data_IF_957120750787
#
_entry.id   IF_957120750787
#
_cell.length_a   1.000
_cell.length_b   1.000
_cell.length_c   1.000
_cell.angle_alpha   90.00
_cell.angle_beta   90.00
_cell.angle_gamma   90.00
#
_symmetry.space_group_name_H-M   'P 1'
#
loop_
_entity.id
_entity.type
_entity.pdbx_description
1 polymer ?
#
# COMPACT_ATOMS: atom_id res chain seq x y z
N UNK A 1 2.96 15.47 49.08
CA UNK A 1 4.06 15.54 48.34
C UNK A 1 3.60 14.37 46.92
N UNK A 2 3.22 15.08 45.66
CA UNK A 2 2.94 14.47 44.35
C UNK A 2 4.26 14.25 43.74
N UNK A 3 5.02 13.02 43.53
CA UNK A 3 5.88 13.40 42.87
C UNK A 3 5.43 12.43 41.37
N UNK A 4 6.15 13.69 40.68
CA UNK A 4 5.49 13.86 39.21
C UNK A 4 6.88 12.75 38.42
N UNK A 5 6.43 11.49 38.10
CA UNK A 5 7.73 10.49 37.03
C UNK A 5 8.38 11.57 35.79
N UNK A 6 9.04 12.34 35.99
CA UNK A 6 9.96 12.57 35.46
C UNK A 6 10.40 11.68 34.60
N UNK A 7 9.93 10.91 33.38
CA UNK A 7 10.74 9.73 32.54
C UNK A 7 11.65 11.03 31.51
N UNK A 8 12.55 11.19 31.67
CA UNK A 8 13.71 11.87 30.85
C UNK A 8 13.22 11.07 29.75
N UNK A 9 12.61 11.43 28.89
CA UNK A 9 13.30 10.20 27.45
C UNK A 9 14.38 11.19 26.75
N UNK A 10 15.73 10.43 27.04
CA UNK A 10 17.09 10.76 25.89
C UNK A 10 16.30 10.58 24.60
N UNK A 11 16.48 11.89 24.20
CA UNK A 11 16.40 11.44 22.58
C UNK A 11 17.81 11.70 21.94
N UNK A 12 17.99 10.68 20.90
CA UNK A 12 19.57 10.84 20.54
C UNK A 12 19.06 12.09 19.12
N UNK A 13 19.65 13.12 19.54
CA UNK A 13 19.73 14.34 18.60
C UNK A 13 19.52 14.38 17.11
N UNK A 14 20.10 12.80 16.40
CA UNK A 14 20.37 12.25 15.38
C UNK A 14 18.91 11.69 14.73
N UNK A 15 18.15 11.48 15.32
CA UNK A 15 16.49 11.17 15.21
C UNK A 15 15.30 11.90 15.43
N UNK A 16 15.29 11.84 13.85
CA UNK A 16 14.18 12.91 13.83
C UNK A 16 12.82 12.35 14.55
N UNK A 17 12.73 12.48 15.37
CA UNK A 17 11.39 12.11 15.81
C UNK A 17 9.71 12.72 15.47
N UNK A 18 9.24 12.14 15.04
CA UNK A 18 7.50 12.57 14.63
C UNK A 18 6.55 12.07 15.38
N UNK A 19 6.04 12.38 16.60
CA UNK A 19 4.51 12.61 17.24
C UNK A 19 3.86 12.69 16.60
N UNK A 20 2.41 11.91 16.88
CA UNK A 20 1.32 11.73 16.02
C UNK A 20 0.40 11.45 17.65
N UNK A 21 -0.30 12.05 18.07
CA UNK A 21 -1.28 11.66 19.12
C UNK A 21 -3.13 11.41 18.27
N UNK A 22 -3.31 10.26 18.85
CA UNK A 22 -4.81 9.49 18.19
C UNK A 22 -5.67 9.54 19.19
N UNK A 23 -6.61 10.26 18.96
CA UNK A 23 -7.52 9.92 20.62
C UNK A 23 -8.55 8.74 20.26
N UNK A 24 -8.90 8.43 19.61
CA UNK A 24 -9.58 7.29 18.62
C UNK A 24 -8.74 5.78 18.68
N UNK A 25 -7.74 6.01 18.97
CA UNK A 25 -6.52 4.98 19.26
C UNK A 25 -6.51 3.91 18.03
N UNK A 26 -5.23 3.76 17.35
CA UNK A 26 -4.72 2.63 16.31
C UNK A 26 -5.34 0.98 16.51
N UNK A 27 -6.40 0.89 15.88
CA UNK A 27 -6.59 -1.06 16.14
C UNK A 27 -5.44 -1.91 14.99
N UNK A 28 -5.51 -1.50 14.19
CA UNK A 28 -4.48 -2.17 13.13
C UNK A 28 -3.17 -1.74 12.58
N UNK A 29 -2.22 -1.66 12.11
CA UNK A 29 -1.34 -1.04 11.14
C UNK A 29 -1.21 -1.82 9.92
N UNK A 30 -1.94 -2.78 9.78
CA UNK A 30 -2.33 -3.15 8.72
C UNK A 30 -3.32 -2.67 7.34
N UNK A 31 -2.78 -3.09 6.30
CA UNK A 31 -3.61 -1.34 5.42
C UNK A 31 -4.62 -2.58 4.71
N UNK A 32 -4.52 -3.36 4.99
CA UNK A 32 -6.07 -4.55 4.30
C UNK A 32 -7.21 -4.18 5.72
N UNK A 33 -6.93 -3.54 6.72
CA UNK A 33 -8.23 -3.29 7.78
C UNK A 33 -8.18 -1.88 7.74
N UNK A 34 -7.18 -0.91 7.27
CA UNK A 34 -7.82 0.60 7.16
C UNK A 34 -8.96 0.95 6.72
N UNK A 35 -10.30 0.82 7.61
CA UNK A 35 -11.23 1.24 7.53
C UNK A 35 -11.85 2.40 7.88
N UNK A 36 -11.13 2.70 9.61
CA UNK A 36 -11.45 4.11 9.67
C UNK A 36 -10.34 4.97 9.64
N UNK A 37 -10.60 6.23 9.84
CA UNK A 37 -9.72 7.62 9.93
C UNK A 37 -8.02 7.28 10.98
N UNK A 38 -8.19 6.85 12.02
CA UNK A 38 -7.39 6.58 13.10
C UNK A 38 -6.22 5.38 12.10
N UNK A 39 -6.84 4.65 11.80
CA UNK A 39 -6.08 3.18 11.07
C UNK A 39 -5.34 4.00 9.83
N UNK A 40 -6.79 4.87 8.99
CA UNK A 40 -5.83 5.44 7.75
C UNK A 40 -4.53 6.20 7.57
N UNK A 41 -4.63 7.20 9.21
CA UNK A 41 -3.88 7.98 9.26
C UNK A 41 -2.74 7.67 9.40
N UNK A 42 -2.58 6.52 10.36
CA UNK A 42 -1.16 5.68 10.71
C UNK A 42 -0.84 4.84 9.73
N UNK A 43 -1.44 4.36 9.22
CA UNK A 43 -1.10 3.28 7.39
C UNK A 43 -0.65 4.25 6.69
N UNK A 44 -0.88 5.50 6.11
CA UNK A 44 -0.99 6.39 5.39
C UNK A 44 0.97 7.51 5.79
N UNK A 45 1.45 6.76 7.06
CA UNK A 45 2.58 7.49 7.40
C UNK A 45 3.31 6.20 7.24
N UNK A 46 3.07 4.92 6.95
CA UNK A 46 3.90 3.92 7.39
C UNK A 46 4.32 2.96 6.06
N UNK A 47 3.13 3.72 5.19
CA UNK A 47 3.33 2.67 3.61
C UNK A 47 2.68 3.21 2.63
N UNK A 48 3.16 3.30 1.32
CA UNK A 48 2.82 3.34 -0.14
C UNK A 48 2.03 2.89 -0.92
N UNK A 49 1.22 3.41 -1.81
CA UNK A 49 0.59 2.44 -2.70
C UNK A 49 1.47 2.59 -4.03
N UNK A 50 0.60 1.93 -5.62
CA UNK A 50 1.39 2.86 -6.93
C UNK A 50 1.25 4.36 -7.40
N UNK A 51 0.14 4.79 -6.62
CA UNK A 51 -0.09 6.07 -6.96
C UNK A 51 -0.65 6.83 -5.32
N UNK A 52 -0.37 7.91 -5.72
CA UNK A 52 -0.94 8.80 -4.81
C UNK A 52 -1.90 9.85 -5.04
N UNK A 53 -2.59 10.41 -3.74
CA UNK A 53 -3.57 12.24 -4.56
C UNK A 53 -2.26 13.12 -4.17
N UNK A 54 -2.15 14.45 -5.08
CA UNK A 54 -1.59 15.37 -4.10
C UNK A 54 -2.98 16.29 -3.53
N UNK A 55 -2.73 17.37 -3.31
CA UNK A 55 -3.19 18.22 -2.50
C UNK A 55 -4.68 18.92 -3.34
N UNK A 56 -4.72 18.47 -4.19
CA UNK A 56 -5.51 18.68 -5.56
C UNK A 56 -6.65 17.75 -6.05
N UNK A 57 -6.57 16.35 -5.36
CA UNK A 57 -7.14 15.21 -5.55
C UNK A 57 -6.39 14.71 -6.96
N UNK A 58 -5.23 15.31 -7.20
CA UNK A 58 -5.10 14.64 -8.99
C UNK A 58 -4.30 13.11 -8.19
N UNK A 59 -4.69 12.40 -9.12
CA UNK A 59 -3.13 10.86 -9.09
C UNK A 59 -1.81 11.43 -9.70
N UNK A 60 -0.92 10.74 -8.95
CA UNK A 60 0.24 11.15 -8.79
C UNK A 60 1.12 10.30 -8.81
N UNK A 61 2.33 9.74 -9.63
CA UNK A 61 3.15 8.78 -9.03
C UNK A 61 3.77 8.68 -7.72
N UNK A 62 4.05 7.25 -7.25
CA UNK A 62 4.21 7.24 -5.77
C UNK A 62 5.22 5.92 -6.02
N UNK A 63 4.97 4.04 -5.62
CA UNK A 63 6.22 3.54 -6.03
C UNK A 63 5.96 3.05 -7.66
N UNK A 64 5.07 3.38 -8.71
CA UNK A 64 5.00 3.29 -9.80
C UNK A 64 5.44 4.91 -9.96
N UNK A 65 6.91 4.78 -10.89
CA UNK A 65 6.82 6.30 -11.79
C UNK A 65 6.39 6.80 -12.75
N UNK A 66 5.85 5.81 -13.40
CA UNK A 66 4.80 5.74 -14.65
C UNK A 66 3.91 4.44 -14.63
N UNK A 67 2.82 4.74 -15.71
CA UNK A 67 2.01 3.74 -16.19
C UNK A 67 1.25 3.98 -17.44
N UNK A 68 1.11 3.27 -17.77
CA UNK A 68 0.33 3.05 -19.24
C UNK A 68 -0.73 2.68 -19.19
N UNK A 69 -2.17 3.14 -20.08
CA UNK A 69 -3.34 2.43 -20.28
C UNK A 69 -3.73 2.49 -21.68
N UNK A 70 -3.74 0.95 -22.18
CA UNK A 70 -4.43 0.28 -23.15
C UNK A 70 -6.25 -0.65 -23.03
N UNK A 71 -5.50 -1.04 -24.47
CA UNK A 71 -6.95 -2.28 -24.58
C UNK A 71 -8.22 -1.42 -24.31
N UNK A 72 -8.31 -0.38 -24.98
CA UNK A 72 -9.93 0.54 -24.59
C UNK A 72 -10.10 1.06 -23.23
N UNK A 73 -8.66 0.84 -22.20
CA UNK A 73 -8.84 1.58 -20.97
C UNK A 73 -8.98 0.68 -20.16
N UNK A 74 -8.97 -0.86 -20.49
CA UNK A 74 -8.85 -1.76 -19.33
C UNK A 74 -8.17 -2.21 -19.12
N UNK A 75 -6.75 -2.16 -19.66
CA UNK A 75 -5.55 -2.54 -19.15
C UNK A 75 -4.93 -1.53 -18.85
N UNK A 76 -4.26 -1.51 -17.40
CA UNK A 76 -3.10 -0.77 -16.62
C UNK A 76 -1.95 -1.50 -16.43
N UNK A 77 -0.21 -1.01 -16.98
CA UNK A 77 0.49 -1.40 -16.84
C UNK A 77 1.48 -0.18 -16.36
N UNK A 78 2.30 -0.79 -14.78
CA UNK A 78 2.46 0.44 -14.41
C UNK A 78 4.12 0.00 -14.54
N UNK A 79 4.72 0.76 -14.52
CA UNK A 79 6.29 0.44 -13.96
C UNK A 79 7.25 1.20 -12.67
N UNK A 80 7.77 0.72 -12.18
CA UNK A 80 7.66 0.58 -10.71
C UNK A 80 9.03 1.11 -10.35
N UNK A 81 9.54 2.25 -9.33
CA UNK A 81 10.81 2.80 -9.06
C UNK A 81 11.75 2.04 -8.78
N UNK A 82 12.88 1.83 -8.85
CA UNK A 82 14.24 0.84 -8.20
C UNK A 82 15.09 1.24 -6.74
N UNK A 83 14.44 2.14 -6.41
CA UNK A 83 14.48 2.98 -5.55
C UNK A 83 14.18 3.29 -3.98
N UNK A 84 12.82 2.50 -4.29
CA UNK A 84 11.61 2.20 -3.22
C UNK A 84 12.14 0.50 -2.30
N UNK A 85 12.73 0.96 -1.21
CA UNK A 85 12.74 0.07 -0.06
C UNK A 85 11.94 0.08 0.87
N UNK A 86 11.96 -1.52 1.13
CA UNK A 86 10.88 -1.51 2.63
C UNK A 86 11.76 -1.08 3.41
N UNK A 87 11.06 -0.97 4.96
CA UNK A 87 11.81 -0.54 6.38
C UNK A 87 12.53 -2.05 6.78
N UNK A 88 13.93 -1.72 7.65
CA UNK A 88 14.63 -2.96 7.79
C UNK A 88 13.99 -3.79 9.13
N UNK A 89 13.80 -4.76 8.42
CA UNK A 89 12.99 -5.88 9.51
C UNK A 89 14.02 -7.29 9.18
N UNK A 90 13.88 -7.70 10.73
CA UNK A 90 14.79 -9.30 10.20
C UNK A 90 14.11 -10.46 9.69
N UNK A 91 13.02 -10.22 8.85
CA UNK A 91 12.04 -10.81 7.82
C UNK A 91 12.90 -10.88 6.31
N UNK A 92 14.09 -10.29 6.65
CA UNK A 92 15.02 -9.76 5.25
C UNK A 92 15.76 -10.45 5.40
N UNK A 93 16.48 -11.49 4.73
CA UNK A 93 17.95 -11.69 4.82
C UNK A 93 19.17 -10.49 5.09
N UNK A 94 19.19 -9.46 4.35
CA UNK A 94 19.94 -8.68 4.08
C UNK A 94 19.65 -7.39 5.24
N UNK A 95 18.47 -6.98 5.99
CA UNK A 95 18.24 -6.32 7.18
C UNK A 95 17.20 -5.55 6.12
N UNK A 96 16.70 -5.29 4.94
CA UNK A 96 16.02 -4.99 3.92
C UNK A 96 15.80 -5.22 2.25
N UNK A 97 15.06 -5.12 1.47
CA UNK A 97 15.17 -5.05 0.03
C UNK A 97 13.94 -4.15 -0.56
N UNK A 98 14.56 -3.69 -2.26
CA UNK A 98 13.42 -2.99 -3.31
C UNK A 98 12.57 -3.87 -2.77
N UNK A 99 11.29 -2.93 -3.07
CA UNK A 99 9.84 -3.15 -3.65
C UNK A 99 10.02 -3.65 -5.05
N UNK A 100 8.97 -5.12 -4.92
CA UNK A 100 8.92 -5.46 -6.97
C UNK A 100 7.47 -5.63 -7.51
N UNK A 101 7.55 -6.04 -8.41
CA UNK A 101 6.21 -6.19 -8.83
C UNK A 101 4.98 -7.52 -7.88
N UNK A 102 5.86 -7.87 -7.75
CA UNK A 102 5.04 -9.44 -6.75
C UNK A 102 4.62 -9.14 -5.76
N UNK A 103 5.14 -8.04 -4.59
CA UNK A 103 4.81 -7.37 -3.51
C UNK A 103 3.47 -6.52 -3.86
N UNK A 104 3.34 -6.16 -5.07
CA UNK A 104 2.47 -5.30 -5.84
C UNK A 104 0.85 -6.72 -5.44
N UNK A 105 1.48 -7.31 -6.53
CA UNK A 105 0.03 -8.25 -6.56
C UNK A 105 0.02 -9.13 -5.27
N UNK A 106 0.78 -9.57 -4.66
CA UNK A 106 0.59 -9.88 -3.02
C UNK A 106 -0.54 -9.14 -2.52
N UNK A 107 0.09 -8.14 -2.23
CA UNK A 107 -0.75 -6.87 -1.60
C UNK A 107 -2.57 -6.84 -2.21
N UNK A 108 -2.03 -6.55 -3.51
CA UNK A 108 -3.59 -6.08 -4.12
C UNK A 108 -4.27 -7.98 -3.62
N UNK A 109 -3.76 -8.61 -3.92
CA UNK A 109 -4.57 -10.08 -4.21
C UNK A 109 -4.81 -10.47 -2.30
N UNK A 110 -4.67 -9.91 -2.01
CA UNK A 110 -4.94 -10.33 0.10
C UNK A 110 -6.06 -9.74 -0.18
N UNK A 111 -6.08 -8.77 -0.52
CA UNK A 111 -7.51 -7.86 -0.31
C UNK A 111 -9.25 -8.64 -0.41
N UNK A 112 -8.79 -9.87 -1.37
CA UNK A 112 -9.61 -10.23 -2.26
C UNK A 112 -9.56 -11.58 -1.56
N UNK A 113 -8.85 -12.25 -0.47
CA UNK A 113 -8.20 -13.49 -0.13
C UNK A 113 -9.63 -13.51 1.25
N UNK A 114 -10.41 -14.35 1.03
CA UNK A 114 -11.30 -15.17 1.75
C UNK A 114 -10.29 -14.91 3.73
N UNK A 115 -8.97 -16.01 3.79
CA UNK A 115 -8.81 -15.54 4.74
C UNK A 115 -8.31 -14.21 5.80
N UNK A 116 -8.18 -13.17 4.90
CA UNK A 116 -7.66 -11.77 5.20
C UNK A 116 -8.86 -11.16 5.51
N UNK A 117 -10.04 -11.22 4.60
CA UNK A 117 -11.97 -10.93 5.44
C UNK A 117 -11.46 -9.48 4.92
N UNK A 118 -11.04 -9.00 4.59
CA UNK A 118 -10.61 -7.27 4.34
C UNK A 118 -11.93 -6.54 4.13
N UNK A 119 -11.95 -5.42 4.81
CA UNK A 119 -13.52 -4.49 4.30
C UNK A 119 -13.30 -4.22 2.81
N UNK A 120 -11.75 -3.97 2.48
CA UNK A 120 -11.60 -3.36 1.34
C UNK A 120 -11.79 -4.05 0.26
N UNK A 121 -12.00 -5.27 0.68
CA UNK A 121 -12.32 -6.31 -0.86
C UNK A 121 -12.96 -5.34 -2.04
N UNK A 122 -13.74 -4.69 -1.77
CA UNK A 122 -14.81 -3.71 -3.11
C UNK A 122 -13.99 -3.04 -4.12
N UNK A 123 -12.72 -2.47 -3.07
CA UNK A 123 -11.86 -1.84 -3.72
C UNK A 123 -10.81 -2.65 -5.23
N UNK A 124 -11.17 -3.57 -4.94
CA UNK A 124 -10.73 -4.72 -6.14
C UNK A 124 -12.00 -5.82 -7.53
N UNK A 125 -12.99 -5.10 -6.92
CA UNK A 125 -14.34 -5.25 -7.75
C UNK A 125 -14.69 -5.55 -9.14
N UNK A 126 -13.47 -4.00 -9.71
CA UNK A 126 -13.10 -3.76 -11.18
C UNK A 126 -11.94 -4.73 -11.80
N UNK A 127 -11.32 -4.93 -10.87
CA UNK A 127 -10.65 -6.38 -11.45
C UNK A 127 -10.72 -7.28 -12.22
N UNK A 128 -10.45 -7.63 -13.12
CA UNK A 128 -10.50 -9.21 -13.98
C UNK A 128 -10.27 -10.40 -13.21
N UNK A 129 -10.94 -11.04 -13.19
CA UNK A 129 -10.44 -12.65 -12.82
C UNK A 129 -9.77 -13.49 -13.41
N UNK A 130 -8.74 -14.19 -13.37
CA UNK A 130 -8.12 -15.47 -13.70
C UNK A 130 -9.28 -16.35 -13.50
N UNK A 131 -9.25 -17.46 -14.40
CA UNK A 131 -9.97 -18.87 -14.34
C UNK A 131 -10.05 -19.56 -12.97
N UNK A 132 -9.03 -19.21 -11.95
CA UNK A 132 -8.64 -19.88 -10.75
C UNK A 132 -9.14 -18.72 -9.75
N UNK A 133 -9.94 -18.01 -10.19
CA UNK A 133 -10.70 -16.69 -9.20
C UNK A 133 -9.65 -15.59 -8.76
N UNK A 134 -8.36 -15.53 -8.95
CA UNK A 134 -7.55 -14.80 -8.89
C UNK A 134 -7.67 -13.54 -9.61
N UNK A 135 -7.45 -12.17 -8.96
CA UNK A 135 -6.94 -11.10 -9.97
C UNK A 135 -5.99 -11.10 -10.67
N UNK A 136 -6.64 -10.73 -11.96
CA UNK A 136 -6.09 -10.75 -12.86
C UNK A 136 -5.20 -9.54 -12.83
N UNK A 137 -3.66 -9.67 -12.15
CA UNK A 137 -2.93 -9.14 -12.32
C UNK A 137 -1.41 -10.09 -12.11
N UNK A 138 -0.46 -9.20 -13.44
CA UNK A 138 0.34 -10.11 -14.00
C UNK A 138 1.55 -9.41 -13.74
N UNK A 139 3.09 -10.01 -13.01
CA UNK A 139 4.56 -9.33 -12.97
C UNK A 139 5.16 -9.84 -14.42
N UNK A 140 5.17 -9.04 -15.21
CA UNK A 140 6.21 -9.15 -16.25
C UNK A 140 7.27 -9.38 -16.24
N UNK A 141 7.87 -8.65 -15.33
CA UNK A 141 8.94 -8.68 -14.70
C UNK A 141 9.24 -8.22 -13.23
N UNK A 142 10.46 -7.89 -12.22
CA UNK A 142 10.10 -7.24 -10.92
C UNK A 142 9.44 -5.70 -10.85
N UNK A 143 10.19 -5.30 -11.94
CA UNK A 143 9.53 -3.84 -11.97
C UNK A 143 8.32 -3.25 -12.48
N UNK A 144 7.87 -4.43 -13.68
CA UNK A 144 6.85 -4.28 -14.28
C UNK A 144 5.39 -4.68 -13.88
N UNK A 145 4.58 -4.39 -12.97
CA UNK A 145 3.22 -5.12 -12.97
C UNK A 145 2.04 -4.60 -13.85
N UNK A 146 0.76 -5.69 -14.47
CA UNK A 146 -0.03 -5.25 -15.26
C UNK A 146 -1.50 -5.57 -14.63
N UNK A 147 -2.29 -4.82 -14.65
CA UNK A 147 -3.56 -4.77 -13.94
C UNK A 147 -4.67 -4.50 -15.02
N UNK A 148 -5.49 -6.15 -15.28
CA UNK A 148 -6.44 -5.86 -16.07
C UNK A 148 -7.75 -5.77 -15.58
N UNK A 149 -8.69 -4.71 -15.88
CA UNK A 149 -10.11 -4.39 -15.36
C UNK A 149 -11.15 -5.27 -16.11
N UNK A 150 -12.24 -5.44 -15.80
CA UNK A 150 -13.25 -6.60 -16.36
C UNK A 150 -14.04 -5.21 -17.77
N UNK A 151 -14.33 -3.70 -17.20
CA UNK A 151 -14.48 -2.63 -18.39
C UNK A 151 -13.73 -1.44 -17.52
N UNK A 152 -14.04 -0.66 -18.78
CA UNK A 152 -13.01 0.73 -18.48
C UNK A 152 -14.08 1.53 -17.25
N UNK A 153 -13.10 1.74 -16.75
CA UNK A 153 -13.53 2.46 -15.15
C UNK A 153 -12.78 3.64 -14.38
N UNK A 154 -13.33 4.85 -14.76
CA UNK A 154 -11.93 5.57 -14.69
C UNK A 154 -11.69 6.00 -13.57
N UNK A 155 -12.48 5.82 -12.51
CA UNK A 155 -11.68 5.87 -10.70
C UNK A 155 -10.68 5.10 -10.78
N UNK A 156 -10.52 4.28 -11.25
CA UNK A 156 -9.37 3.26 -11.10
C UNK A 156 -7.97 3.34 -10.08
N UNK A 157 -7.54 4.82 -10.97
CA UNK A 157 -6.60 5.11 -10.30
C UNK A 157 -6.39 5.79 -9.16
N UNK A 158 -7.32 6.49 -8.99
CA UNK A 158 -7.71 7.01 -7.67
C UNK A 158 -8.37 6.27 -6.34
N UNK A 159 -9.04 4.83 -6.32
CA UNK A 159 -8.91 3.96 -6.08
C UNK A 159 -8.05 2.89 -5.53
N UNK A 160 -6.75 3.06 -6.38
CA UNK A 160 -5.75 2.70 -6.00
C UNK A 160 -4.49 3.35 -5.55
N UNK A 161 -5.02 4.81 -5.09
CA UNK A 161 -4.71 5.68 -3.73
C UNK A 161 -5.01 5.49 -2.80
N UNK A 162 -5.84 4.55 -2.30
CA UNK A 162 -6.78 4.16 -1.01
C UNK A 162 -5.63 3.46 -0.28
N UNK A 163 -5.39 3.74 0.82
CA UNK A 163 -4.37 2.80 2.09
C UNK A 163 -4.85 1.06 1.85
N UNK A 164 -6.33 0.41 1.52
CA UNK A 164 -5.96 -0.73 1.51
C UNK A 164 -5.07 -1.12 -0.05
N UNK A 165 -4.94 -0.31 -0.66
CA UNK A 165 -3.72 -0.70 -1.97
C UNK A 165 -2.12 -0.49 -1.28
N UNK A 166 -2.24 0.22 -0.26
CA UNK A 166 -0.73 0.17 0.20
C UNK A 166 0.13 -1.72 0.04
N UNK A 167 1.53 -1.25 -0.64
CA UNK A 167 2.25 -2.50 -0.79
C UNK A 167 3.28 -3.01 0.35
N UNK A 168 2.85 -3.98 0.88
CA UNK A 168 3.51 -4.74 1.81
C UNK A 168 4.57 -5.90 1.10
N UNK A 169 5.38 -6.07 1.94
CA UNK A 169 5.95 -7.62 1.76
C UNK A 169 5.16 -8.83 2.06
N UNK A 170 5.68 -10.49 1.12
CA UNK A 170 5.23 -11.22 1.48
C UNK A 170 5.57 -11.51 2.39
N UNK A 171 7.02 -11.45 2.84
CA UNK A 171 7.61 -11.58 4.51
C UNK A 171 6.89 -11.35 5.69
N UNK A 172 6.11 -10.75 5.84
CA UNK A 172 5.47 -9.60 6.94
C UNK A 172 4.22 -10.58 7.52
#
# INVERSE_FOLDING_TARGET
VLSACNSTYQIDEDIKLFRYNESAGIRSLDPAFAKDQANIWAVNQIYNGLVQLDDSLRVQPCIAKSWEITDSNTLYIFHLRNDVYFHESPAFANGNRTVNSHDVQYSLQRLVDEKTASPGRWVMENIARKTNDKLDINCLNDSTVQIRLKAHFSPFLSLLSMQYCSVIPQEA
#
